data_IF_771145774877
#
_entry.id   IF_771145774877
#
_cell.length_a   1.000
_cell.length_b   1.000
_cell.length_c   1.000
_cell.angle_alpha   90.00
_cell.angle_beta   90.00
_cell.angle_gamma   90.00
#
_symmetry.space_group_name_H-M   'P 1'
#
loop_
_entity.id
_entity.type
_entity.pdbx_description
1 polymer ?
#
# COMPACT_ATOMS: atom_id res chain seq x y z
N UNK A 1 -11.63 19.21 25.91
CA UNK A 1 -11.11 20.15 24.99
C UNK A 1 -10.34 19.65 24.37
N UNK A 2 -10.88 19.53 22.67
CA UNK A 2 -9.86 19.45 21.32
C UNK A 2 -8.91 20.60 21.63
N UNK A 3 -7.79 20.13 21.89
CA UNK A 3 -6.18 21.49 21.81
C UNK A 3 -6.62 22.52 20.72
N UNK A 4 -5.91 23.44 20.55
CA UNK A 4 -5.78 24.00 19.29
C UNK A 4 -4.81 23.43 18.27
N UNK A 5 -5.69 23.49 16.58
CA UNK A 5 -5.06 22.46 15.77
C UNK A 5 -3.80 23.43 15.24
N UNK A 6 -2.61 22.76 15.35
CA UNK A 6 -1.55 23.46 14.61
C UNK A 6 -0.95 22.45 13.36
N UNK A 7 -1.29 23.25 12.65
CA UNK A 7 -0.92 22.70 10.70
C UNK A 7 0.74 22.89 10.66
N UNK A 8 1.47 22.10 9.83
CA UNK A 8 2.71 22.39 9.72
C UNK A 8 2.90 23.52 8.80
N UNK A 9 3.90 24.05 8.89
CA UNK A 9 4.12 25.21 7.82
C UNK A 9 4.48 24.26 6.41
N UNK A 10 5.35 23.25 6.10
CA UNK A 10 5.26 22.64 5.28
C UNK A 10 4.51 22.24 4.74
N UNK A 11 4.33 21.48 5.24
CA UNK A 11 3.47 20.40 4.56
C UNK A 11 1.28 20.75 5.26
N UNK A 12 0.64 19.65 4.79
CA UNK A 12 -1.00 19.66 6.06
C UNK A 12 -1.07 18.59 6.77
N UNK A 13 -0.16 17.76 7.27
CA UNK A 13 0.26 16.83 8.99
C UNK A 13 -0.09 18.10 9.88
N UNK A 14 -0.68 17.65 11.14
CA UNK A 14 -1.22 18.94 12.32
C UNK A 14 -1.13 17.57 13.25
N UNK A 15 -1.21 18.20 14.80
CA UNK A 15 -1.55 17.89 15.52
C UNK A 15 -2.76 16.68 16.09
N UNK A 16 -3.33 16.59 14.91
CA UNK A 16 -4.33 15.07 15.03
C UNK A 16 -3.32 13.59 14.59
N UNK A 17 -2.39 14.07 14.56
CA UNK A 17 -1.41 12.97 14.45
C UNK A 17 -0.55 12.83 15.30
N UNK A 18 -0.34 11.67 16.51
CA UNK A 18 0.07 11.63 17.65
C UNK A 18 1.04 11.93 18.05
N UNK A 19 2.03 11.51 17.32
CA UNK A 19 3.39 11.48 17.52
C UNK A 19 4.11 12.45 16.51
N UNK A 20 3.67 13.67 16.28
CA UNK A 20 3.91 14.92 15.43
C UNK A 20 4.65 16.02 16.44
N UNK A 21 5.52 16.16 15.85
CA UNK A 21 6.70 17.47 16.65
C UNK A 21 6.90 18.35 15.54
N UNK A 22 7.29 19.81 16.13
CA UNK A 22 7.48 20.90 15.54
C UNK A 22 8.88 21.49 15.85
N UNK A 23 9.37 21.96 14.52
CA UNK A 23 10.73 22.70 15.28
C UNK A 23 10.21 23.92 15.39
N UNK A 24 11.18 24.83 15.45
CA UNK A 24 11.15 26.44 15.44
C UNK A 24 10.82 27.39 14.54
N UNK A 25 10.80 26.97 13.28
CA UNK A 25 9.83 27.24 11.95
C UNK A 25 8.85 26.88 11.73
N UNK A 26 8.11 25.74 12.25
CA UNK A 26 7.01 24.92 12.34
C UNK A 26 6.81 24.19 11.22
N UNK A 27 8.13 23.72 11.16
CA UNK A 27 7.66 22.03 10.68
C UNK A 27 8.05 20.62 10.86
N UNK A 28 7.47 20.16 10.65
CA UNK A 28 6.71 18.86 11.48
C UNK A 28 7.86 17.63 11.14
N UNK A 29 8.50 17.00 11.86
CA UNK A 29 9.09 16.35 12.51
C UNK A 29 9.29 14.66 10.93
N UNK A 30 7.78 14.37 10.05
CA UNK A 30 7.30 14.06 8.81
C UNK A 30 8.39 14.61 7.52
N UNK A 31 8.22 15.76 7.77
CA UNK A 31 8.92 16.60 6.30
C UNK A 31 10.30 16.44 6.28
N UNK A 32 11.07 16.58 7.95
CA UNK A 32 12.28 16.15 8.25
C UNK A 32 12.75 14.51 7.90
N UNK A 33 11.98 13.33 7.98
CA UNK A 33 11.66 12.42 7.63
C UNK A 33 12.12 12.12 6.38
N UNK A 34 11.08 12.56 5.51
CA UNK A 34 10.73 12.87 4.10
C UNK A 34 12.44 12.80 3.80
N UNK A 35 13.16 14.47 4.03
CA UNK A 35 14.37 15.10 3.47
C UNK A 35 15.52 13.76 3.59
N UNK A 36 15.61 13.41 4.70
CA UNK A 36 16.39 12.60 5.10
C UNK A 36 16.48 11.17 4.19
N UNK A 37 15.79 10.54 4.02
CA UNK A 37 15.24 9.22 3.10
C UNK A 37 15.43 10.02 2.09
N UNK A 38 14.86 10.72 1.52
CA UNK A 38 14.60 11.23 -0.41
C UNK A 38 15.88 11.65 -0.29
N UNK A 39 17.24 12.55 0.19
CA UNK A 39 18.41 13.03 -0.28
C UNK A 39 18.92 11.91 -0.97
N UNK A 40 19.05 10.66 -0.56
CA UNK A 40 19.74 9.81 -1.46
C UNK A 40 19.19 9.50 -2.84
N UNK A 41 17.93 9.72 -2.85
CA UNK A 41 17.19 9.54 -4.38
C UNK A 41 17.63 10.94 -4.90
N UNK A 42 16.50 11.89 -4.47
CA UNK A 42 16.97 13.02 -5.38
C UNK A 42 18.43 13.91 -5.60
N UNK A 43 19.26 13.32 -4.91
CA UNK A 43 20.43 14.18 -5.33
C UNK A 43 21.10 13.25 -6.49
N UNK A 44 20.39 12.42 -6.91
CA UNK A 44 20.90 11.28 -7.90
C UNK A 44 21.00 12.18 -9.31
N UNK A 45 21.97 12.41 -10.44
CA UNK A 45 21.83 13.48 -11.33
C UNK A 45 21.13 12.22 -11.88
N UNK A 46 20.02 12.60 -13.65
CA UNK A 46 19.62 11.48 -14.11
C UNK A 46 20.65 10.47 -14.73
N UNK A 47 21.90 10.75 -14.62
CA UNK A 47 22.99 9.64 -15.48
C UNK A 47 22.58 8.58 -14.01
N UNK A 48 23.21 8.89 -13.15
CA UNK A 48 23.56 8.09 -11.54
C UNK A 48 22.20 7.30 -11.76
N UNK A 49 21.10 7.91 -11.87
CA UNK A 49 19.86 7.20 -11.75
C UNK A 49 19.05 6.32 -12.87
N UNK A 50 20.27 6.44 -14.16
CA UNK A 50 19.81 5.59 -15.10
C UNK A 50 21.37 4.23 -15.23
N UNK A 51 21.83 4.61 -14.53
CA UNK A 51 23.51 3.90 -14.29
C UNK A 51 23.17 2.78 -13.32
N UNK A 52 22.17 3.34 -12.33
CA UNK A 52 21.55 2.94 -11.50
C UNK A 52 20.92 1.20 -11.56
N UNK A 53 19.81 2.17 -12.29
CA UNK A 53 18.49 1.37 -12.96
C UNK A 53 19.05 -0.14 -13.99
N UNK A 54 20.20 0.49 -15.15
CA UNK A 54 21.52 -0.82 -15.67
C UNK A 54 22.00 -1.81 -15.20
N UNK A 55 22.33 -1.72 -13.78
CA UNK A 55 22.88 -2.80 -12.78
C UNK A 55 21.82 -2.81 -12.02
N UNK A 56 21.01 -3.22 -11.78
CA UNK A 56 19.76 -3.47 -10.80
C UNK A 56 19.69 -4.44 -12.41
N UNK A 57 18.94 -4.14 -13.79
CA UNK A 57 18.80 -4.81 -14.54
C UNK A 57 19.76 -5.77 -15.09
N UNK A 58 20.72 -5.53 -14.93
CA UNK A 58 21.69 -6.57 -15.33
C UNK A 58 22.02 -7.84 -14.28
N UNK A 59 21.68 -7.20 -13.07
CA UNK A 59 21.51 -8.02 -12.05
C UNK A 59 20.32 -8.63 -11.80
N UNK A 60 19.07 -8.41 -12.31
CA UNK A 60 17.93 -8.97 -12.21
C UNK A 60 18.20 -10.62 -13.60
N UNK A 61 18.30 -9.74 -14.76
CA UNK A 61 18.53 -10.69 -15.59
C UNK A 61 19.76 -11.49 -15.45
N UNK A 62 20.84 -11.47 -14.70
CA UNK A 62 22.29 -12.66 -14.23
C UNK A 62 21.18 -13.83 -13.27
N UNK A 63 20.96 -13.42 -12.34
CA UNK A 63 20.03 -14.04 -11.16
C UNK A 63 18.70 -14.56 -11.86
N UNK A 64 18.22 -14.33 -12.73
CA UNK A 64 16.91 -15.47 -13.19
C UNK A 64 17.38 -16.02 -14.94
N UNK A 65 18.85 -16.41 -14.66
CA UNK A 65 19.39 -17.03 -15.75
C UNK A 65 18.75 -18.01 -15.56
N UNK A 66 18.43 -18.83 -17.26
CA UNK A 66 17.88 -19.67 -17.37
C UNK A 66 16.55 -20.30 -16.80
N UNK A 67 15.55 -19.01 -15.80
CA UNK A 67 14.40 -19.18 -15.72
C UNK A 67 13.34 -19.01 -16.02
N UNK A 68 12.38 -18.97 -15.88
CA UNK A 68 11.15 -18.71 -17.30
C UNK A 68 10.98 -17.21 -16.65
N UNK A 69 11.30 -16.87 -15.50
CA UNK A 69 10.55 -15.46 -14.92
C UNK A 69 12.10 -14.95 -14.15
N UNK A 70 12.17 -13.93 -14.17
CA UNK A 70 13.25 -13.13 -13.32
C UNK A 70 12.61 -12.13 -12.23
N UNK A 71 11.91 -11.65 -12.64
CA UNK A 71 11.51 -10.85 -11.45
C UNK A 71 9.51 -11.36 -11.17
N UNK A 72 9.23 -10.38 -10.30
CA UNK A 72 7.69 -10.81 -10.07
C UNK A 72 7.47 -9.31 -9.89
N UNK A 73 5.83 -8.75 -10.54
CA UNK A 73 5.42 -7.63 -10.44
C UNK A 73 3.80 -7.67 -10.10
N UNK A 74 3.85 -7.10 -8.96
CA UNK A 74 2.48 -7.11 -8.36
C UNK A 74 1.94 -5.86 -9.15
N UNK A 75 0.62 -6.53 -9.65
CA UNK A 75 -0.30 -5.31 -10.62
C UNK A 75 -1.82 -5.40 -9.67
N UNK A 76 -2.30 -4.21 -9.48
CA UNK A 76 -3.52 -3.78 -8.51
C UNK A 76 -4.44 -3.15 -9.58
N UNK A 77 -3.99 -2.83 -11.02
CA UNK A 77 -4.94 -2.25 -12.14
C UNK A 77 -4.67 -0.59 -11.83
N UNK A 78 -3.93 -0.21 -10.79
CA UNK A 78 -3.90 1.35 -10.45
C UNK A 78 -2.26 2.04 -11.41
N UNK A 79 -2.55 2.73 -11.47
CA UNK A 79 -1.06 3.64 -12.54
C UNK A 79 0.28 3.11 -12.13
N UNK A 80 0.38 2.98 -10.67
CA UNK A 80 1.81 3.05 -10.15
C UNK A 80 2.38 1.28 -10.26
N UNK A 81 1.76 -0.16 -10.23
CA UNK A 81 1.69 -1.01 -10.68
C UNK A 81 1.82 -1.70 -12.09
N UNK A 82 0.91 -0.27 -12.81
CA UNK A 82 0.98 -0.63 -14.62
C UNK A 82 1.84 -0.06 -14.76
N UNK A 83 2.28 1.04 -14.26
CA UNK A 83 3.74 1.44 -15.08
C UNK A 83 5.01 0.75 -14.78
N UNK A 84 4.93 -0.01 -13.41
CA UNK A 84 6.28 -0.92 -13.29
C UNK A 84 6.41 -1.96 -14.02
N UNK A 85 4.99 -2.57 -14.43
CA UNK A 85 5.03 -3.61 -15.06
C UNK A 85 5.79 -3.30 -16.97
N UNK A 86 5.13 -2.31 -17.22
CA UNK A 86 5.49 -1.38 -18.43
C UNK A 86 7.30 -1.43 -18.42
N UNK A 87 7.47 -0.69 -17.74
CA UNK A 87 8.92 -0.65 -17.39
C UNK A 87 9.80 -1.93 -17.45
N UNK A 88 9.76 -2.99 -17.00
CA UNK A 88 9.68 -4.11 -16.72
C UNK A 88 10.04 -4.65 -17.95
N UNK A 89 8.95 -4.82 -19.12
CA UNK A 89 9.01 -5.55 -20.13
C UNK A 89 9.33 -4.61 -21.37
N UNK A 90 9.37 -3.43 -21.42
CA UNK A 90 10.32 -2.44 -21.62
C UNK A 90 12.01 -2.50 -21.58
N UNK A 91 12.26 -3.13 -20.43
CA UNK A 91 13.80 -3.14 -20.25
C UNK A 91 14.33 -4.37 -20.46
N UNK A 92 13.35 -5.48 -21.21
CA UNK A 92 13.81 -6.82 -21.34
C UNK A 92 13.99 -7.65 -19.94
N UNK A 93 13.09 -7.38 -18.95
CA UNK A 93 13.18 -8.52 -18.12
C UNK A 93 11.35 -9.64 -18.20
N UNK A 94 11.48 -10.52 -17.59
CA UNK A 94 10.51 -11.75 -17.92
C UNK A 94 10.09 -11.40 -16.37
N UNK A 95 8.96 -10.40 -16.15
CA UNK A 95 7.67 -10.79 -15.43
C UNK A 95 6.92 -11.42 -15.11
N UNK A 96 6.51 -12.16 -14.03
CA UNK A 96 5.08 -12.74 -13.76
C UNK A 96 4.88 -11.46 -12.97
N UNK A 97 3.12 -11.24 -13.57
CA UNK A 97 2.47 -10.40 -13.18
C UNK A 97 1.87 -11.27 -11.92
N UNK A 98 1.26 -10.27 -10.70
CA UNK A 98 0.82 -11.24 -9.90
C UNK A 98 -0.51 -10.44 -9.26
N UNK A 99 -1.65 -10.66 -9.35
CA UNK A 99 -2.88 -10.29 -9.01
C UNK A 99 -3.07 -10.51 -7.41
N UNK A 100 -3.75 -10.02 -6.67
CA UNK A 100 -4.29 -10.67 -5.40
C UNK A 100 -6.02 -10.18 -5.30
N UNK A 101 -7.05 -10.83 -5.59
CA UNK A 101 -7.98 -10.58 -5.73
C UNK A 101 -8.48 -11.14 -4.11
N UNK A 102 -9.39 -10.12 -3.44
CA UNK A 102 -9.88 -10.15 -2.30
C UNK A 102 -11.67 -10.03 -2.21
N UNK A 103 -11.62 -9.98 -3.45
CA UNK A 103 -13.43 -9.89 -3.68
C UNK A 103 -13.70 -8.61 -4.05
N UNK A 104 -13.01 -7.44 -3.41
CA UNK A 104 -12.94 -5.84 -4.02
C UNK A 104 -12.69 -5.00 -5.08
N UNK A 105 -12.21 -5.90 -5.93
CA UNK A 105 -11.59 -5.50 -7.29
C UNK A 105 -13.07 -4.74 -7.80
N UNK A 106 -12.79 -3.17 -8.00
CA UNK A 106 -14.14 -2.87 -9.26
C UNK A 106 -13.69 -2.86 -10.57
N UNK A 107 -14.91 -3.38 -11.33
CA UNK A 107 -14.79 -3.41 -12.84
C UNK A 107 -13.88 -2.55 -13.48
N UNK A 108 -13.06 -1.54 -13.07
CA UNK A 108 -12.52 -0.70 -13.78
C UNK A 108 -11.06 -1.33 -13.54
N UNK A 109 -10.48 -1.67 -12.09
CA UNK A 109 -9.40 -2.54 -11.90
C UNK A 109 -9.22 -4.05 -13.10
N UNK A 110 -10.23 -4.62 -13.23
CA UNK A 110 -9.91 -5.84 -13.49
C UNK A 110 -9.96 -5.51 -15.20
N UNK A 111 -10.90 -4.73 -15.87
CA UNK A 111 -10.46 -4.28 -17.23
C UNK A 111 -8.87 -3.74 -17.35
N UNK A 112 -8.57 -2.66 -16.15
CA UNK A 112 -7.56 -1.99 -16.63
C UNK A 112 -5.77 -3.32 -16.32
N UNK A 113 -6.55 -4.37 -15.55
CA UNK A 113 -5.15 -5.34 -15.61
C UNK A 113 -5.36 -6.18 -17.01
N UNK A 114 -6.72 -6.54 -17.37
CA UNK A 114 -6.95 -7.63 -18.48
C UNK A 114 -6.13 -6.83 -19.53
N UNK A 115 -6.63 -5.32 -19.88
CA UNK A 115 -5.79 -4.52 -21.08
C UNK A 115 -4.03 -4.84 -21.20
N UNK A 116 -3.59 -4.60 -19.45
CA UNK A 116 -2.35 -3.98 -19.53
C UNK A 116 -1.51 -5.58 -19.99
N UNK A 117 -2.25 -6.74 -19.55
CA UNK A 117 -1.67 -8.18 -19.50
C UNK A 117 -1.77 -8.51 -20.76
N UNK A 118 -2.70 -8.18 -21.83
CA UNK A 118 -3.15 -8.78 -23.25
C UNK A 118 -2.15 -7.94 -24.21
N UNK A 119 -1.69 -6.55 -23.90
CA UNK A 119 -1.30 -5.71 -24.56
C UNK A 119 0.43 -6.24 -24.42
N UNK A 120 0.84 -6.52 -23.22
CA UNK A 120 2.49 -7.00 -22.83
C UNK A 120 2.89 -8.01 -23.14
N UNK A 121 1.60 -9.22 -23.15
CA UNK A 121 2.31 -10.71 -23.45
C UNK A 121 2.74 -11.21 -22.83
N UNK A 122 2.22 -10.62 -21.36
CA UNK A 122 2.94 -11.28 -19.83
C UNK A 122 2.48 -12.26 -18.85
N UNK A 123 2.68 -13.12 -18.61
CA UNK A 123 1.59 -14.49 -17.87
C UNK A 123 1.25 -13.56 -16.74
N UNK A 124 0.12 -13.79 -16.32
CA UNK A 124 -0.98 -13.35 -15.06
C UNK A 124 -0.92 -14.59 -14.22
N UNK A 125 -0.51 -14.34 -12.52
CA UNK A 125 -1.23 -15.28 -11.56
C UNK A 125 -1.91 -14.61 -10.93
N UNK A 126 -3.10 -14.93 -10.85
CA UNK A 126 -4.08 -14.07 -10.00
C UNK A 126 -4.70 -14.78 -8.91
N UNK A 127 -4.62 -14.54 -7.58
CA UNK A 127 -5.18 -15.53 -6.35
C UNK A 127 -6.02 -14.99 -6.03
N UNK A 128 -7.13 -15.54 -5.79
CA UNK A 128 -8.53 -15.35 -5.48
C UNK A 128 -8.61 -16.30 -3.83
N UNK A 129 -9.03 -15.04 -3.28
CA UNK A 129 -9.37 -15.42 -1.49
C UNK A 129 -10.83 -15.87 -1.79
N UNK A 130 -11.43 -17.21 -0.99
CA UNK A 130 -12.96 -17.58 -0.83
C UNK A 130 -13.52 -15.86 0.02
N UNK A 131 -14.45 -15.91 -1.13
CA UNK A 131 -15.10 -14.69 -0.66
C UNK A 131 -15.87 -14.73 1.08
N UNK A 132 -16.78 -15.54 1.42
CA UNK A 132 -17.02 -16.21 2.60
C UNK A 132 -15.68 -16.06 4.04
N UNK A 133 -14.19 -16.91 3.27
CA UNK A 133 -13.27 -16.98 4.11
C UNK A 133 -13.36 -14.96 4.41
N UNK A 134 -12.63 -13.96 3.41
CA UNK A 134 -12.55 -13.06 3.56
C UNK A 134 -13.50 -11.88 4.10
N UNK A 135 -14.44 -12.33 3.95
CA UNK A 135 -15.58 -11.68 4.52
C UNK A 135 -16.08 -11.82 5.93
N UNK A 136 -15.41 -13.18 6.16
CA UNK A 136 -15.33 -13.57 8.06
C UNK A 136 -14.53 -13.30 8.64
N UNK A 137 -13.19 -12.83 7.84
CA UNK A 137 -12.23 -12.43 8.49
C UNK A 137 -12.55 -10.91 8.53
N UNK A 138 -13.09 -10.04 7.89
CA UNK A 138 -13.29 -8.76 7.97
C UNK A 138 -14.05 -8.52 9.21
N UNK A 139 -15.21 -9.31 8.99
CA UNK A 139 -16.16 -9.12 10.21
C UNK A 139 -15.25 -9.43 11.55
N UNK A 140 -14.34 -10.31 11.75
CA UNK A 140 -13.84 -10.70 13.16
C UNK A 140 -12.82 -8.88 13.01
N UNK A 141 -12.33 -8.55 12.37
CA UNK A 141 -11.52 -7.50 12.50
C UNK A 141 -12.38 -5.71 13.05
N UNK A 142 -14.01 -5.77 11.95
CA UNK A 142 -14.55 -4.61 12.65
C UNK A 142 -14.92 -5.07 14.09
N UNK A 143 -15.59 -6.41 14.37
CA UNK A 143 -16.02 -6.89 15.95
C UNK A 143 -14.93 -6.42 16.37
N UNK A 144 -13.36 -6.37 16.51
CA UNK A 144 -12.18 -6.05 17.51
C UNK A 144 -12.18 -4.92 17.66
N UNK A 145 -12.61 -3.98 16.87
CA UNK A 145 -12.70 -3.02 16.64
C UNK A 145 -11.24 -2.40 16.44
N UNK A 146 -10.58 -2.72 15.66
CA UNK A 146 -9.32 -2.54 15.96
C UNK A 146 -8.92 -1.00 14.28
N UNK A 147 -8.00 -0.80 14.19
CA UNK A 147 -8.16 -0.04 12.99
C UNK A 147 -7.09 -0.90 11.77
N UNK A 148 -7.19 -0.26 10.67
CA UNK A 148 -6.57 -1.14 9.63
C UNK A 148 -6.30 -2.45 9.36
N UNK A 149 -8.30 -2.16 8.98
CA UNK A 149 -8.82 -3.80 8.12
C UNK A 149 -8.20 -3.80 7.02
N UNK A 150 -7.27 -3.23 6.15
CA UNK A 150 -6.59 -3.42 5.10
C UNK A 150 -5.73 -3.98 5.20
N UNK A 151 -4.83 -4.18 6.75
CA UNK A 151 -4.09 -5.33 6.82
C UNK A 151 -4.10 -7.21 6.09
N UNK A 152 -5.78 -6.98 6.14
CA UNK A 152 -5.91 -8.58 5.72
C UNK A 152 -5.07 -8.37 4.28
N UNK A 153 -5.78 -7.55 3.07
CA UNK A 153 -5.01 -7.60 2.21
C UNK A 153 -3.97 -7.54 1.75
N UNK A 154 -3.05 -6.59 2.92
CA UNK A 154 -2.00 -5.95 2.47
C UNK A 154 -0.64 -7.62 3.03
N UNK A 155 -1.24 -8.13 4.34
CA UNK A 155 -0.27 -9.34 4.37
C UNK A 155 -0.66 -10.17 3.45
N UNK A 156 -2.16 -10.52 2.98
CA UNK A 156 -2.16 -11.69 1.51
C UNK A 156 -1.51 -11.11 0.30
N UNK A 157 -0.90 -9.70 -0.15
CA UNK A 157 -0.46 -9.65 -1.37
C UNK A 157 1.21 -9.83 -0.75
N UNK A 158 1.51 -9.47 -0.04
CA UNK A 158 2.51 -9.58 0.41
C UNK A 158 3.04 -11.06 0.61
N UNK A 159 2.24 -12.57 1.22
CA UNK A 159 2.29 -13.46 1.09
C UNK A 159 2.23 -14.32 -0.02
N UNK A 160 1.27 -13.85 -1.01
CA UNK A 160 1.42 -14.71 -2.94
C UNK A 160 2.44 -14.04 -3.16
N UNK A 161 2.50 -12.80 -3.42
CA UNK A 161 4.54 -12.35 -3.82
C UNK A 161 5.41 -13.40 -3.43
N UNK A 162 5.39 -13.25 -2.36
CA UNK A 162 6.55 -13.89 -1.31
C UNK A 162 6.79 -15.52 -1.67
N UNK A 163 5.60 -15.94 -1.60
CA UNK A 163 5.54 -17.79 -2.41
C UNK A 163 5.37 -17.58 -3.94
N UNK A 164 5.30 -17.04 -4.60
CA UNK A 164 5.59 -16.99 -6.03
C UNK A 164 6.98 -16.66 -6.63
N UNK A 165 7.05 -15.39 -6.07
CA UNK A 165 9.32 -15.90 -6.20
C UNK A 165 9.81 -17.09 -5.52
N UNK A 166 9.23 -17.74 -4.60
CA UNK A 166 10.20 -18.91 -3.85
C UNK A 166 9.55 -19.87 -4.85
N UNK A 167 9.06 -20.09 -5.11
CA UNK A 167 8.18 -21.21 -6.24
C UNK A 167 9.04 -21.59 -7.63
N UNK A 168 8.62 -19.96 -7.56
CA UNK A 168 9.82 -19.85 -9.26
C UNK A 168 11.03 -19.37 -9.50
N UNK A 169 11.92 -19.51 -8.16
CA UNK A 169 13.31 -19.12 -7.95
C UNK A 169 13.56 -18.09 -8.22
N UNK A 170 12.88 -17.01 -8.19
CA UNK A 170 12.34 -15.61 -8.33
C UNK A 170 13.04 -14.71 -7.26
N UNK A 171 14.06 -13.59 -7.44
CA UNK A 171 14.68 -13.24 -6.54
C UNK A 171 14.60 -12.01 -6.33
N UNK A 172 13.71 -11.05 -7.24
CA UNK A 172 13.17 -10.03 -7.15
C UNK A 172 11.97 -9.81 -7.69
N UNK A 173 11.22 -9.02 -6.63
CA UNK A 173 10.04 -8.76 -6.33
C UNK A 173 9.80 -6.71 -7.03
N UNK A 174 9.30 -6.32 -7.86
CA UNK A 174 9.62 -5.34 -8.93
C UNK A 174 7.95 -4.25 -8.16
N UNK A 175 7.79 -3.45 -7.41
CA UNK A 175 6.28 -2.67 -6.59
C UNK A 175 6.67 -1.65 -7.56
N UNK A 176 5.54 -0.57 -7.50
CA UNK A 176 4.92 0.76 -8.05
C UNK A 176 5.31 1.68 -6.47
N UNK A 177 5.40 1.13 -5.46
CA UNK A 177 6.06 2.20 -4.49
C UNK A 177 6.74 3.22 -4.55
N UNK A 178 6.91 3.99 -5.12
CA UNK A 178 7.76 5.52 -5.03
C UNK A 178 7.62 6.49 -3.75
N UNK A 179 8.54 7.31 -3.25
CA UNK A 179 9.10 8.25 -2.39
C UNK A 179 8.38 9.39 -3.35
N UNK A 180 8.14 9.63 -4.44
CA UNK A 180 7.38 10.79 -4.92
C UNK A 180 6.14 11.28 -4.72
N UNK A 181 5.07 10.02 -4.48
CA UNK A 181 3.73 9.70 -3.84
C UNK A 181 3.63 8.69 -2.45
N UNK A 182 4.35 8.46 -1.73
CA UNK A 182 4.18 8.00 -0.75
C UNK A 182 5.59 7.85 0.18
N UNK A 183 6.13 8.54 -0.36
CA UNK A 183 7.67 9.04 0.77
C UNK A 183 7.36 9.30 2.28
N UNK A 184 6.03 10.65 2.55
CA UNK A 184 6.05 10.57 4.09
C UNK A 184 5.56 8.92 4.83
N UNK A 185 6.33 8.72 5.93
CA UNK A 185 6.14 7.74 6.61
C UNK A 185 4.68 8.08 7.13
N UNK A 186 3.50 6.60 6.65
CA UNK A 186 2.54 6.46 7.87
C UNK A 186 3.18 7.00 9.19
N UNK A 187 1.80 7.28 9.89
CA UNK A 187 2.47 8.09 11.31
C UNK A 187 1.55 6.84 11.98
N UNK A 188 2.15 6.89 13.11
CA UNK A 188 1.81 5.57 14.17
C UNK A 188 0.51 6.12 14.60
N UNK A 189 0.06 4.45 14.63
CA UNK A 189 -0.96 4.41 14.90
C UNK A 189 -1.98 4.28 14.05
N UNK A 190 -1.60 4.55 12.81
CA UNK A 190 -2.58 4.71 11.83
C UNK A 190 -2.74 3.95 10.64
N UNK A 191 -1.56 2.94 10.66
CA UNK A 191 -1.66 1.06 10.73
C UNK A 191 -0.87 0.26 11.65
N UNK A 192 -0.80 -0.64 11.02
CA UNK A 192 -0.50 -1.92 11.48
C UNK A 192 0.51 -2.61 10.96
N UNK A 193 1.34 -3.58 11.16
CA UNK A 193 2.48 -4.33 11.08
C UNK A 193 1.75 -4.99 10.15
N UNK A 194 2.10 -5.20 8.94
CA UNK A 194 1.89 -6.21 7.30
C UNK A 194 2.10 -7.36 7.52
N UNK A 195 3.60 -7.67 8.32
CA UNK A 195 3.39 -8.84 8.11
C UNK A 195 2.92 -9.67 9.73
N UNK A 196 2.13 -9.36 10.53
CA UNK A 196 1.73 -9.94 12.04
C UNK A 196 0.38 -10.91 11.38
N UNK A 197 0.97 -12.16 10.88
CA UNK A 197 0.49 -13.32 10.81
C UNK A 197 -0.44 -13.90 12.07
N UNK A 198 0.41 -13.36 13.12
CA UNK A 198 -0.32 -13.55 14.83
C UNK A 198 -1.59 -12.99 15.14
N UNK A 199 -1.23 -11.69 14.53
CA UNK A 199 -2.75 -10.97 14.69
C UNK A 199 -3.65 -11.44 14.31
N UNK A 200 -3.54 -11.24 12.27
CA UNK A 200 -4.79 -11.80 11.93
C UNK A 200 -5.00 -13.09 12.49
N UNK A 201 -4.44 -14.44 13.21
CA UNK A 201 -4.76 -15.47 13.19
C UNK A 201 -5.49 -15.56 14.50
N UNK A 202 -5.28 -14.59 15.19
CA UNK A 202 -5.33 -14.16 16.88
C UNK A 202 -7.13 -13.80 16.67
N UNK A 203 -7.46 -12.74 15.75
CA UNK A 203 -8.70 -11.86 15.70
C UNK A 203 -9.46 -13.10 14.83
N UNK A 204 -9.06 -13.44 13.85
CA UNK A 204 -9.81 -14.70 13.14
C UNK A 204 -10.76 -15.86 13.73
N UNK A 205 -9.85 -16.32 14.95
CA UNK A 205 -9.87 -17.15 16.10
C UNK A 205 -11.54 -16.70 16.74
N UNK A 206 -11.22 -15.55 17.54
CA UNK A 206 -12.63 -14.87 17.79
C UNK A 206 -13.92 -15.42 17.27
N UNK A 207 -13.89 -15.66 15.79
CA UNK A 207 -15.02 -15.90 15.06
C UNK A 207 -14.77 -17.49 14.49
N UNK A 208 -13.80 -18.24 14.90
CA UNK A 208 -13.86 -19.28 14.56
C UNK A 208 -13.42 -19.38 12.80
N UNK A 209 -12.64 -18.34 12.19
CA UNK A 209 -12.75 -18.75 11.06
C UNK A 209 -11.24 -19.41 10.85
N UNK A 210 -11.00 -19.88 9.95
CA UNK A 210 -10.09 -20.93 9.62
C UNK A 210 -9.59 -20.43 7.66
N UNK A 211 -7.95 -20.30 8.18
CA UNK A 211 -7.54 -19.83 6.86
C UNK A 211 -7.17 -20.78 6.31
N UNK A 212 -7.77 -20.66 4.69
CA UNK A 212 -7.61 -22.12 4.16
C UNK A 212 -6.90 -21.33 2.76
N UNK A 213 -7.82 -20.26 1.94
CA UNK A 213 -7.48 -19.87 0.86
C UNK A 213 -6.58 -18.22 1.03
N UNK A 214 -6.62 -17.43 2.38
CA UNK A 214 -6.16 -16.33 2.48
C UNK A 214 -5.02 -16.68 2.82
N UNK A 215 -3.87 -16.33 2.13
CA UNK A 215 -2.26 -16.57 2.44
C UNK A 215 -1.96 -15.24 3.23
N UNK A 216 -0.61 -16.17 4.19
CA UNK A 216 -0.18 -15.15 5.38
C UNK A 216 1.10 -15.09 5.21
N UNK A 217 1.81 -14.05 5.85
CA UNK A 217 2.84 -13.77 6.21
C UNK A 217 3.40 -13.33 7.83
N UNK A 218 4.18 -14.47 7.89
CA UNK A 218 4.46 -13.63 9.68
C UNK A 218 5.90 -12.86 9.52
N UNK A 219 6.62 -12.81 10.57
CA UNK A 219 7.82 -11.80 11.20
C UNK A 219 8.82 -12.89 10.69
N UNK A 220 8.93 -14.04 11.11
CA UNK A 220 9.92 -14.99 10.50
C UNK A 220 9.71 -15.32 9.13
N UNK A 221 8.57 -15.99 8.73
CA UNK A 221 8.34 -15.79 7.32
C UNK A 221 8.99 -15.31 5.82
N UNK A 222 8.88 -13.35 6.58
CA UNK A 222 9.53 -12.44 5.93
C UNK A 222 11.01 -12.36 5.65
N UNK A 223 11.96 -12.61 6.87
CA UNK A 223 13.24 -13.03 7.17
C UNK A 223 13.71 -13.94 6.47
N UNK A 224 12.96 -15.30 6.62
CA UNK A 224 13.51 -16.27 5.99
C UNK A 224 13.45 -15.74 4.34
N UNK A 225 12.25 -15.16 3.84
CA UNK A 225 12.23 -14.82 2.75
C UNK A 225 13.27 -13.77 2.01
N UNK A 226 13.99 -12.94 2.82
CA UNK A 226 14.46 -11.46 2.40
C UNK A 226 16.27 -11.69 2.75
N UNK A 227 16.68 -12.73 3.61
CA UNK A 227 17.67 -12.99 4.13
C UNK A 227 18.70 -14.40 3.68
N UNK A 228 17.49 -15.43 3.71
CA UNK A 228 17.73 -17.10 3.33
C UNK A 228 17.75 -17.10 1.88
N UNK A 229 16.56 -16.55 1.44
CA UNK A 229 15.97 -17.06 0.02
C UNK A 229 16.10 -15.79 -0.76
N UNK A 230 16.98 -14.82 -0.30
CA UNK A 230 17.77 -13.56 -0.41
C UNK A 230 16.63 -12.28 -1.99
N UNK A 231 15.06 -13.20 -1.47
CA UNK A 231 14.57 -12.76 -2.38
C UNK A 231 14.22 -10.77 -2.29
N UNK A 232 14.21 -10.02 -2.84
CA UNK A 232 14.51 -8.83 -2.31
C UNK A 232 13.05 -8.24 -2.88
N UNK A 233 12.78 -7.32 -2.15
CA UNK A 233 11.44 -6.26 -2.75
C UNK A 233 11.83 -4.91 -2.96
N UNK A 234 11.85 -4.55 -4.02
CA UNK A 234 12.70 -3.24 -4.92
C UNK A 234 11.43 -2.26 -5.43
N UNK A 235 11.59 -0.90 -4.26
CA UNK A 235 10.67 0.62 -5.37
C UNK A 235 11.53 0.38 -6.70
N UNK A 236 10.61 -0.05 -7.28
CA UNK A 236 10.88 -0.47 -8.85
C UNK A 236 10.52 1.19 -9.50
N UNK A 237 10.20 2.09 -9.28
CA UNK A 237 9.76 3.26 -10.08
C UNK A 237 10.55 4.47 -9.42
N UNK A 238 11.51 4.29 -8.26
CA UNK A 238 12.57 5.38 -7.76
C UNK A 238 13.55 5.11 -8.75
N UNK A 239 13.67 4.28 -9.97
CA UNK A 239 14.65 4.03 -10.35
C UNK A 239 14.56 5.14 -11.81
N UNK A 240 13.60 5.74 -11.91
CA UNK A 240 12.58 6.17 -13.40
C UNK A 240 12.26 7.55 -12.79
N UNK A 241 12.58 8.90 -13.76
CA UNK A 241 11.70 9.84 -13.65
C UNK A 241 9.76 9.69 -13.69
N UNK A 242 9.23 9.34 -12.35
CA UNK A 242 8.48 9.07 -12.10
C UNK A 242 6.88 10.76 -12.36
N UNK A 243 6.71 11.07 -13.55
CA UNK A 243 5.25 11.77 -13.71
C UNK A 243 4.22 10.81 -13.85
N UNK A 244 3.35 10.78 -12.94
CA UNK A 244 2.03 10.34 -12.85
C UNK A 244 0.91 10.73 -14.21
N UNK A 245 1.11 11.88 -14.28
CA UNK A 245 -0.04 12.48 -15.12
C UNK A 245 0.58 12.07 -17.04
N UNK A 246 2.20 11.92 -16.94
CA UNK A 246 2.78 11.50 -17.69
C UNK A 246 2.51 9.97 -18.06
N UNK A 247 2.49 9.12 -17.15
CA UNK A 247 2.14 7.64 -17.13
C UNK A 247 0.44 7.46 -17.70
N UNK A 248 -0.02 8.01 -16.79
CA UNK A 248 -1.91 8.42 -17.21
C UNK A 248 -1.80 8.29 -18.88
N UNK A 249 -1.21 9.33 -19.31
CA UNK A 249 -1.64 10.05 -20.81
C UNK A 249 -0.86 8.84 -21.79
N UNK A 250 0.52 8.09 -21.59
CA UNK A 250 0.83 7.05 -21.99
C UNK A 250 -0.04 5.69 -22.01
N UNK A 251 -0.96 5.39 -20.79
CA UNK A 251 -1.73 4.54 -20.54
C UNK A 251 -2.47 4.20 -21.01
N UNK A 252 -3.83 5.49 -21.22
CA UNK A 252 -4.77 5.47 -22.11
C UNK A 252 -4.63 5.31 -23.76
N UNK A 253 -3.43 6.08 -23.94
CA UNK A 253 -3.21 6.11 -25.51
C UNK A 253 -2.95 4.49 -25.79
N UNK A 254 -1.89 3.93 -25.26
CA UNK A 254 -1.34 2.42 -25.59
C UNK A 254 -1.92 1.42 -24.97
N UNK A 255 -2.36 1.66 -24.24
CA UNK A 255 -2.98 0.45 -23.27
C UNK A 255 -4.37 0.94 -23.03
N UNK A 256 -5.37 1.43 -23.33
CA UNK A 256 -6.90 1.53 -23.07
C UNK A 256 -7.42 1.61 -22.37
N UNK A 257 -6.15 2.00 -20.94
CA UNK A 257 -6.41 2.00 -19.97
C UNK A 257 -7.41 3.29 -19.27
N UNK A 258 -8.59 3.26 -18.36
CA UNK A 258 -9.05 3.91 -17.83
C UNK A 258 -8.72 4.69 -16.51
N UNK A 259 -8.65 6.29 -16.11
CA UNK A 259 -8.35 6.66 -15.33
C UNK A 259 -9.15 6.37 -13.57
N UNK A 260 -8.68 6.60 -12.67
CA UNK A 260 -9.55 6.48 -11.77
C UNK A 260 -9.78 8.11 -10.75
N UNK A 261 -10.81 8.49 -10.47
CA UNK A 261 -10.61 9.64 -9.72
C UNK A 261 -9.84 10.24 -8.72
N UNK A 262 -9.17 8.88 -7.82
CA UNK A 262 -8.18 9.50 -6.49
C UNK A 262 -7.47 8.18 -6.62
N UNK A 263 -6.91 7.58 -5.92
CA UNK A 263 -5.47 7.01 -5.25
C UNK A 263 -6.41 5.63 -4.75
N UNK A 264 -6.04 4.47 -4.91
CA UNK A 264 -6.50 3.39 -4.50
C UNK A 264 -8.05 2.92 -4.71
N UNK A 265 -8.40 3.69 -6.00
CA UNK A 265 -9.92 3.19 -5.84
C UNK A 265 -9.86 2.01 -7.22
N UNK A 266 -8.90 1.02 -6.97
CA UNK A 266 -8.78 0.01 -7.65
C UNK A 266 -9.74 -0.96 -6.95
N UNK A 267 -9.97 -0.69 -5.76
CA UNK A 267 -10.54 -1.21 -4.53
C UNK A 267 -11.57 -0.82 -3.97
N UNK A 268 -12.45 -0.87 -4.09
CA UNK A 268 -13.98 0.03 -3.80
C UNK A 268 -13.62 -0.05 -2.16
N UNK A 269 -13.58 -1.41 -1.07
CA UNK A 269 -13.49 -1.52 -0.14
C UNK A 269 -12.74 -0.42 0.27
N UNK A 270 -11.22 -0.57 -0.22
CA UNK A 270 -9.95 0.52 0.32
C UNK A 270 -10.63 2.38 0.08
N UNK A 271 -11.41 2.13 -0.95
CA UNK A 271 -11.80 3.53 -0.86
C UNK A 271 -12.80 3.97 -0.11
N UNK A 272 -13.68 2.91 0.40
CA UNK A 272 -14.50 3.22 1.38
C UNK A 272 -14.15 3.46 2.78
N UNK A 273 -13.39 2.37 3.25
CA UNK A 273 -12.50 2.60 4.28
C UNK A 273 -11.51 4.05 4.65
N UNK A 274 -10.62 4.18 3.80
CA UNK A 274 -10.06 5.64 3.73
C UNK A 274 -10.86 7.32 3.53
N UNK A 275 -11.99 6.73 2.54
CA UNK A 275 -12.90 7.67 2.77
C UNK A 275 -14.23 7.85 3.38
N UNK A 276 -14.41 6.85 4.63
CA UNK A 276 -15.57 7.10 5.19
C UNK A 276 -15.50 6.56 6.55
N UNK A 277 -14.66 5.08 6.46
CA UNK A 277 -14.39 4.13 8.34
C UNK A 277 -13.43 4.85 8.93
N UNK A 278 -12.16 5.16 8.48
CA UNK A 278 -10.99 5.91 8.88
C UNK A 278 -11.46 7.38 9.19
N UNK A 279 -12.10 8.50 8.63
CA UNK A 279 -12.54 9.58 9.10
C UNK A 279 -13.72 9.72 10.19
N UNK A 280 -14.61 8.52 9.74
CA UNK A 280 -15.78 8.76 10.85
C UNK A 280 -15.46 7.86 12.45
N UNK A 281 -14.81 6.65 12.03
CA UNK A 281 -14.58 5.95 13.39
C UNK A 281 -13.31 6.22 14.02
N UNK A 282 -11.77 6.57 13.14
CA UNK A 282 -10.83 6.98 13.70
C UNK A 282 -10.45 8.04 13.86
N UNK A 283 -11.01 8.88 13.59
CA UNK A 283 -10.78 10.38 13.49
C UNK A 283 -9.32 10.47 12.65
N UNK A 284 -9.19 9.51 11.52
CA UNK A 284 -7.64 9.34 10.33
C UNK A 284 -8.33 10.12 9.46
N UNK A 285 -7.64 10.83 8.44
CA UNK A 285 -7.67 11.32 7.50
C UNK A 285 -6.47 11.17 6.46
N UNK A 286 -6.42 9.66 5.44
CA UNK A 286 -4.76 9.48 5.20
C UNK A 286 -4.84 10.57 3.74
N UNK A 287 -5.47 11.48 3.01
CA UNK A 287 -5.45 12.43 2.35
C UNK A 287 -4.41 13.77 2.77
N UNK A 288 -4.17 13.52 4.22
CA UNK A 288 -3.49 14.43 4.44
C UNK A 288 -1.79 13.83 4.50
N UNK A 289 -1.25 12.68 4.85
CA UNK A 289 -0.23 11.79 4.48
C UNK A 289 -0.19 12.30 2.56
N UNK A 290 -1.08 11.40 1.78
CA UNK A 290 -0.83 11.17 0.51
C UNK A 290 -0.92 13.34 -0.09
N UNK A 291 -1.27 13.80 0.19
CA UNK A 291 -1.28 15.08 0.08
C UNK A 291 0.16 16.00 0.38
N UNK A 292 0.44 15.76 1.96
CA UNK A 292 1.72 16.03 2.18
C UNK A 292 3.21 14.99 1.00
N UNK A 293 2.54 13.87 0.71
CA UNK A 293 3.93 13.47 0.04
C UNK A 293 4.20 14.08 -1.00
N UNK A 294 2.88 14.53 -1.80
CA UNK A 294 3.27 15.73 -3.08
C UNK A 294 3.47 16.96 -2.98
N UNK A 295 2.89 17.36 -1.34
CA UNK A 295 3.80 19.06 -1.47
C UNK A 295 5.07 18.54 -1.12
N UNK A 296 5.72 17.89 -0.56
CA UNK A 296 7.18 17.44 -0.74
C UNK A 296 7.99 17.09 -1.89
N UNK A 297 7.46 16.74 -2.55
CA UNK A 297 7.86 16.19 -4.37
C UNK A 297 7.49 17.15 -4.99
N UNK A 298 6.77 18.23 -4.73
CA UNK A 298 6.48 19.76 -5.72
C UNK A 298 5.98 19.62 -6.45
N UNK A 299 4.66 18.28 -6.72
CA UNK A 299 3.75 18.07 -7.50
C UNK A 299 2.76 18.18 -6.86
N UNK A 300 2.51 19.15 -6.50
CA UNK A 300 1.08 19.96 -5.99
C UNK A 300 1.46 20.97 -4.56
N UNK A 301 0.87 22.25 -4.61
CA UNK A 301 0.63 23.15 -3.72
C UNK A 301 0.45 22.76 -2.76
N UNK A 302 0.79 23.33 -1.33
CA UNK A 302 0.19 23.12 0.20
C UNK A 302 -1.31 24.02 -0.03
N UNK A 303 -1.50 24.90 -0.82
CA UNK A 303 -2.46 25.84 -0.86
C UNK A 303 -3.78 24.95 -1.85
N UNK A 304 -3.68 24.41 -2.50
CA UNK A 304 -4.53 23.49 -3.15
C UNK A 304 -4.37 22.39 -2.50
N UNK A 305 -3.95 21.70 -1.83
CA UNK A 305 -3.96 20.48 -0.61
C UNK A 305 -4.75 21.07 0.51
N UNK A 306 -5.21 22.18 1.02
CA UNK A 306 -5.60 22.47 2.00
C UNK A 306 -6.80 22.86 1.33
N UNK A 307 -7.44 23.67 0.02
CA UNK A 307 -8.62 23.70 -0.47
C UNK A 307 -9.09 22.45 -0.32
N UNK A 308 -8.82 21.30 -0.87
CA UNK A 308 -9.11 19.80 -1.27
C UNK A 308 -9.16 19.44 0.16
N UNK A 309 -8.87 19.69 1.45
CA UNK A 309 -9.21 18.72 2.03
C UNK A 309 -10.51 19.46 3.31
N UNK A 310 -11.00 20.67 2.46
CA UNK A 310 -12.33 20.85 3.18
C UNK A 310 -13.63 20.55 2.94
N UNK A 311 -13.55 20.03 1.56
CA UNK A 311 -14.27 18.72 0.62
C UNK A 311 -14.00 17.76 1.56
N UNK A 312 -15.39 16.96 1.17
CA UNK A 312 -15.48 15.20 1.63
C UNK A 312 -14.58 14.46 1.58
N UNK A 313 -13.92 13.62 1.90
CA UNK A 313 -12.90 12.27 1.36
C UNK A 313 -13.60 11.43 0.48
N UNK A 314 -14.29 12.21 -0.90
CA UNK A 314 -15.22 11.41 -1.83
C UNK A 314 -15.55 12.41 -3.02
N UNK A 315 -15.29 12.02 -4.52
CA UNK A 315 -15.34 12.68 -5.41
C UNK A 315 -17.15 13.04 -5.22
N UNK A 316 -17.56 12.50 -4.62
CA UNK A 316 -19.80 13.37 -4.31
C UNK A 316 -19.98 12.37 -3.29
N UNK A 317 -21.11 13.36 -2.37
CA UNK A 317 -22.32 12.74 -1.53
C UNK A 317 -22.70 11.37 -2.13
N UNK A 318 -22.92 11.12 -3.44
CA UNK A 318 -23.65 10.26 -3.97
C UNK A 318 -22.95 8.98 -3.92
N UNK A 319 -21.33 9.25 -4.53
CA UNK A 319 -20.48 7.89 -4.77
C UNK A 319 -20.12 7.19 -3.35
N UNK A 320 -20.23 8.46 -2.44
CA UNK A 320 -20.66 7.80 -0.53
C UNK A 320 -21.62 6.93 -0.50
N UNK A 321 -22.69 7.33 -0.74
CA UNK A 321 -23.92 6.52 -0.68
C UNK A 321 -24.13 4.91 -1.33
N UNK A 322 -23.45 5.26 -2.84
CA UNK A 322 -23.02 4.37 -3.53
C UNK A 322 -22.59 3.13 -3.18
N UNK A 323 -21.29 3.16 -2.49
CA UNK A 323 -20.38 2.81 -1.89
C UNK A 323 -20.95 1.97 -0.51
N UNK A 324 -21.38 2.70 0.42
CA UNK A 324 -21.98 2.05 1.73
C UNK A 324 -23.45 1.70 1.21
N UNK A 325 -23.97 1.49 0.22
CA UNK A 325 -25.04 0.89 0.14
C UNK A 325 -24.40 -1.07 -0.61
N UNK A 326 -22.95 -0.72 -1.57
CA UNK A 326 -22.57 -2.04 -2.14
C UNK A 326 -22.10 -2.64 -0.67
N UNK A 327 -21.05 -2.09 0.10
CA UNK A 327 -21.03 -2.66 1.56
C UNK A 327 -21.59 -3.59 2.26
N UNK A 328 -22.39 -2.62 2.76
CA UNK A 328 -23.84 -3.08 3.50
C UNK A 328 -24.35 -4.45 3.06
N UNK A 329 -24.82 -4.21 1.31
CA UNK A 329 -24.89 -5.73 0.41
C UNK A 329 -23.78 -6.54 0.83
N UNK A 330 -22.71 -6.17 0.77
CA UNK A 330 -21.67 -7.72 0.22
C UNK A 330 -21.17 -8.26 2.06
N UNK A 331 -21.13 -6.95 2.59
CA UNK A 331 -20.87 -7.58 4.31
C UNK A 331 -22.48 -8.09 4.44
N UNK A 332 -23.61 -8.09 4.35
CA UNK A 332 -25.17 -8.24 4.77
C UNK A 332 -24.86 -7.64 6.24
N UNK A 333 -24.70 -6.18 6.10
CA UNK A 333 -24.73 -5.60 7.46
C UNK A 333 -26.49 -4.59 7.09
N UNK A 334 -26.94 -4.40 8.40
CA UNK A 334 -27.95 -3.00 7.95
C UNK A 334 -27.48 -1.98 8.28
N UNK A 335 -28.08 -0.57 7.77
CA UNK A 335 -27.47 0.36 8.09
C UNK A 335 -27.03 0.88 9.32
N UNK A 336 -27.84 0.69 10.11
CA UNK A 336 -27.98 0.66 12.15
C UNK A 336 -26.47 -0.06 12.68
N UNK A 337 -26.10 -1.42 11.72
CA UNK A 337 -24.87 -2.20 11.96
C UNK A 337 -23.87 -1.33 11.74
N UNK A 338 -23.61 -0.34 10.71
CA UNK A 338 -22.35 0.27 10.54
C UNK A 338 -22.59 1.35 10.85
N UNK A 339 -23.62 2.37 11.88
CA UNK A 339 -23.82 3.29 12.28
C UNK A 339 -23.10 2.93 13.59
N UNK A 340 -23.69 1.67 14.51
CA UNK A 340 -23.41 0.91 15.74
C UNK A 340 -22.44 0.86 16.02
N UNK A 341 -20.88 0.39 14.90
CA UNK A 341 -19.75 -0.12 14.32
C UNK A 341 -18.82 1.30 14.65
N UNK A 342 -19.10 2.43 14.02
CA UNK A 342 -18.80 3.59 13.55
C UNK A 342 -18.61 4.38 14.58
N UNK A 343 -19.97 4.22 15.59
CA UNK A 343 -20.05 4.97 17.38
C UNK A 343 -19.01 4.00 17.80
N UNK A 344 -18.56 2.97 18.38
CA UNK A 344 -17.91 1.64 19.01
C UNK A 344 -16.52 2.93 18.87
N UNK A 345 -15.63 2.69 20.48
CA UNK A 345 -14.51 3.03 20.59
C UNK A 345 -13.72 2.21 19.74
N UNK A 346 -12.61 2.46 19.17
CA UNK A 346 -10.79 2.11 18.61
C UNK A 346 -10.28 0.99 20.26
N UNK A 347 -10.27 -0.11 19.24
CA UNK A 347 -9.60 -0.60 20.35
C UNK A 347 -8.18 -1.17 19.82
N UNK A 348 -6.54 -0.85 20.34
CA UNK A 348 -5.39 -1.20 19.85
C UNK A 348 -5.22 -2.80 19.73
N UNK A 349 -4.27 -2.61 18.18
CA UNK A 349 -4.45 -4.17 17.54
C UNK A 349 -3.12 -4.98 18.94
N UNK A 350 -3.11 -4.14 19.54
CA UNK A 350 -1.70 -4.80 21.02
C UNK A 350 -2.93 -5.73 21.37
N UNK A 351 -4.37 -5.69 21.79
CA UNK A 351 -5.12 -6.21 22.55
C UNK A 351 -5.25 -8.07 22.28
N UNK A 352 -4.79 -8.20 21.00
CA UNK A 352 -4.62 -9.66 20.66
C UNK A 352 -3.56 -9.70 20.01
N UNK A 353 -2.63 -10.90 20.71
CA UNK A 353 -1.69 -11.72 20.09
C UNK A 353 -0.97 -11.56 18.73
N UNK A 354 0.05 -10.90 18.64
CA UNK A 354 1.17 -9.77 17.87
C UNK A 354 2.15 -10.39 17.98
N UNK A 355 2.86 -10.08 16.74
CA UNK A 355 4.40 -10.24 16.03
C UNK A 355 5.01 -8.87 16.14
N UNK A 356 4.21 -7.71 16.56
CA UNK A 356 4.78 -6.23 16.58
C UNK A 356 6.24 -6.15 17.61
N UNK A 357 6.31 -6.80 18.96
CA UNK A 357 6.94 -6.60 20.08
C UNK A 357 8.65 -7.90 19.43
N UNK A 358 8.11 -8.78 18.59
CA UNK A 358 9.29 -9.46 17.58
C UNK A 358 10.00 -8.73 16.49
N UNK A 359 9.21 -8.64 16.01
CA UNK A 359 9.02 -7.47 14.64
C UNK A 359 10.48 -6.21 14.91
N UNK A 360 10.06 -5.38 16.06
CA UNK A 360 10.94 -4.23 16.59
C UNK A 360 11.91 -4.64 17.11
N UNK A 361 12.35 -6.04 18.11
CA UNK A 361 13.71 -6.60 18.27
C UNK A 361 14.28 -6.64 16.96
N UNK A 362 13.41 -7.78 16.38
CA UNK A 362 14.50 -7.78 15.06
C UNK A 362 15.04 -7.03 14.33
N UNK A 363 13.70 -5.76 14.17
CA UNK A 363 14.33 -4.63 13.49
C UNK A 363 15.73 -3.96 14.12
N UNK A 364 15.80 -3.48 15.84
CA UNK A 364 16.76 -3.12 16.42
C UNK A 364 18.16 -3.93 16.13
N UNK A 365 18.22 -4.56 16.08
CA UNK A 365 19.23 -5.60 16.02
C UNK A 365 19.88 -5.59 14.46
N UNK A 366 19.04 -5.75 13.52
CA UNK A 366 19.55 -5.20 12.18
C UNK A 366 19.90 -3.97 11.97
N UNK A 367 19.23 -2.89 12.65
CA UNK A 367 19.53 -1.02 12.66
C UNK A 367 21.29 -1.60 13.55
N UNK A 368 21.24 -2.28 14.48
CA UNK A 368 22.84 -1.96 15.26
C UNK A 368 23.66 -2.95 14.81
N UNK A 369 23.27 -3.97 13.78
CA UNK A 369 24.52 -4.68 13.39
C UNK A 369 24.43 -4.07 11.56
N UNK A 370 23.81 -3.54 11.11
CA UNK A 370 24.05 -3.25 9.06
C UNK A 370 23.77 -1.77 9.19
N UNK A 371 23.76 -0.75 10.04
CA UNK A 371 23.17 0.66 9.98
C UNK A 371 23.81 1.79 10.49
N UNK A 372 24.52 1.16 11.81
CA UNK A 372 25.41 1.55 12.65
C UNK A 372 26.90 1.84 12.31
N UNK A 373 27.54 1.92 10.79
CA UNK A 373 28.57 2.10 10.38
C UNK A 373 28.88 3.31 9.83
#
# INVERSE_FOLDING_TARGET
MKGEITVCSRCVLDTTVQDIVFDEQGVCNYCHDYDERIAHITYKSPEQRKSDCEQLIEKIKRDGKNQQYDCIVGVSGGVDSSWSLIQAKKLGLRPLAVHMDNGWNSELAQNNIENLISNLDVDLYTHVIDWSEYKGLMQAFFDADVIDVELLYDNAMLAVNYQLAKKHGVKWILSGCNMSTEGVRVPTGWNWLKKDKRNIKAIAKTKNIKLQSFPSIGTLGFIYSEFVKKIKWVPFLDYFEFDKESALNMLEKEFGYKRYPYKHYESVFTRFYQGHLLPEKFDVDKRKLHFSSLILSNQMTRGEALEKLKEIPYPSQKELDEDISYFLKKMSWTKEQLIEYISRPEVKHDAFPSENNFWEYCRKVYFKLFLKK
#
